data_IF_271689158996
#
_entry.id   IF_271689158996
#
_cell.length_a   1.000
_cell.length_b   1.000
_cell.length_c   1.000
_cell.angle_alpha   90.00
_cell.angle_beta   90.00
_cell.angle_gamma   90.00
#
_symmetry.space_group_name_H-M   'P 1'
#
loop_
_entity.id
_entity.type
_entity.pdbx_description
1 polymer ?
#
# COMPACT_ATOMS: atom_id res chain seq x y z
N UNK A 1 -3.10 -15.18 11.64
CA UNK A 1 -3.49 -14.20 10.99
C UNK A 1 -4.75 -15.14 10.28
N UNK A 2 -6.06 -14.01 9.96
CA UNK A 2 -6.86 -14.55 9.08
C UNK A 2 -6.81 -13.62 7.60
N UNK A 3 -6.75 -12.50 7.65
CA UNK A 3 -6.48 -11.48 6.96
C UNK A 3 -5.30 -11.12 5.84
N UNK A 4 -4.14 -11.68 6.41
CA UNK A 4 -2.98 -11.58 5.91
C UNK A 4 -2.46 -12.66 5.88
N UNK A 5 -1.36 -13.58 5.25
CA UNK A 5 -0.23 -13.99 4.85
C UNK A 5 0.73 -13.63 5.11
N UNK A 6 2.19 -14.39 6.17
CA UNK A 6 3.31 -13.90 6.26
C UNK A 6 3.92 -14.50 5.34
N UNK A 7 5.25 -14.69 5.01
CA UNK A 7 6.48 -15.51 5.21
C UNK A 7 7.97 -14.38 5.11
N UNK A 8 8.80 -14.98 5.35
CA UNK A 8 10.49 -14.78 5.18
C UNK A 8 11.43 -15.55 4.40
N UNK A 9 12.07 -15.24 3.49
CA UNK A 9 13.02 -15.85 3.08
C UNK A 9 14.29 -14.99 2.44
N UNK A 10 15.54 -15.21 2.94
CA UNK A 10 16.85 -14.27 2.31
C UNK A 10 16.80 -12.90 2.88
N UNK A 11 16.66 -12.48 3.56
CA UNK A 11 16.64 -11.42 4.35
C UNK A 11 15.32 -10.48 4.01
N UNK A 12 14.32 -10.73 3.35
CA UNK A 12 12.97 -10.24 3.15
C UNK A 12 12.21 -10.45 3.96
N UNK A 13 11.07 -10.11 4.28
CA UNK A 13 9.93 -10.82 4.94
C UNK A 13 8.71 -10.27 3.83
N UNK A 14 8.02 -10.69 3.75
CA UNK A 14 6.32 -11.15 2.62
C UNK A 14 5.42 -10.70 3.23
N UNK A 15 4.36 -10.23 3.23
CA UNK A 15 3.11 -9.96 4.14
C UNK A 15 2.10 -9.76 2.67
N UNK A 16 1.01 -10.96 2.63
CA UNK A 16 0.29 -10.74 1.64
C UNK A 16 -0.89 -10.66 1.92
N UNK A 17 -1.84 -9.62 1.39
CA UNK A 17 -3.05 -9.05 1.84
C UNK A 17 -4.36 -10.20 1.30
N UNK A 18 -5.05 -10.88 2.36
CA UNK A 18 -5.56 -12.34 2.16
C UNK A 18 -7.40 -11.94 2.92
N UNK A 19 -8.21 -11.33 1.56
CA UNK A 19 -9.67 -11.18 1.90
C UNK A 19 -9.93 -11.10 0.34
N UNK A 20 -9.93 -12.25 0.06
CA UNK A 20 -10.37 -12.14 -1.72
C UNK A 20 -11.62 -12.05 -1.70
N UNK A 21 -12.83 -12.55 -1.07
CA UNK A 21 -14.14 -12.19 -0.56
C UNK A 21 -14.53 -10.54 -0.35
N UNK A 22 -13.92 -9.71 0.10
CA UNK A 22 -13.65 -8.11 -0.19
C UNK A 22 -13.16 -7.25 -1.00
N UNK A 23 -11.90 -8.36 -1.83
CA UNK A 23 -11.28 -7.85 -3.11
C UNK A 23 -10.13 -7.07 -1.66
N UNK A 24 -9.55 -7.54 -1.06
CA UNK A 24 -8.61 -7.34 -0.11
C UNK A 24 -8.96 -5.90 0.47
N UNK A 25 -10.47 -5.20 0.52
CA UNK A 25 -10.46 -4.46 1.51
C UNK A 25 -10.41 -3.87 2.49
N UNK A 26 -9.78 -2.67 3.03
CA UNK A 26 -8.81 -2.05 4.16
C UNK A 26 -9.97 -2.06 5.34
N UNK A 27 -10.09 -3.52 6.11
CA UNK A 27 -11.17 -3.14 7.82
C UNK A 27 -9.80 -3.11 9.02
N UNK A 28 -10.39 -2.50 9.88
CA UNK A 28 -9.51 -2.84 11.13
C UNK A 28 -8.84 -4.00 11.17
N UNK A 29 -9.67 -5.30 11.23
CA UNK A 29 -8.53 -6.16 11.56
C UNK A 29 -7.52 -6.61 10.61
N UNK A 30 -7.78 -6.24 9.13
CA UNK A 30 -6.62 -6.96 8.53
C UNK A 30 -5.48 -5.43 8.86
N UNK A 31 -5.55 -4.02 8.97
CA UNK A 31 -4.72 -2.88 8.97
C UNK A 31 -3.86 -3.76 10.74
N UNK A 32 -5.13 -4.41 11.43
CA UNK A 32 -4.20 -4.15 13.03
C UNK A 32 -3.13 -5.63 12.89
N UNK A 33 -3.78 -6.43 11.45
CA UNK A 33 -2.56 -7.77 11.38
C UNK A 33 -1.30 -7.13 10.69
N UNK A 34 -2.12 -6.12 9.72
CA UNK A 34 -1.14 -5.57 9.03
C UNK A 34 0.30 -5.36 9.79
N UNK A 35 0.07 -4.04 10.82
CA UNK A 35 0.88 -3.42 11.57
C UNK A 35 1.37 -4.76 12.26
N UNK A 36 1.11 -5.76 13.00
CA UNK A 36 1.82 -6.44 14.06
C UNK A 36 2.68 -7.75 13.05
N UNK A 37 2.77 -7.88 12.12
CA UNK A 37 3.77 -8.02 11.05
C UNK A 37 4.46 -7.36 10.80
N UNK A 38 4.12 -6.08 10.50
CA UNK A 38 5.29 -4.91 9.98
C UNK A 38 6.17 -5.06 11.13
N UNK A 39 5.43 -5.12 12.60
CA UNK A 39 6.42 -4.91 13.87
C UNK A 39 7.22 -6.31 13.75
N UNK A 40 6.60 -7.05 13.78
CA UNK A 40 7.45 -8.71 13.84
C UNK A 40 8.51 -8.54 12.80
N UNK A 41 8.53 -8.28 11.20
CA UNK A 41 9.52 -8.24 10.97
C UNK A 41 10.36 -6.86 11.16
N UNK A 42 9.68 -5.69 11.99
CA UNK A 42 10.56 -5.12 12.55
C UNK A 42 11.84 -5.09 13.11
N UNK A 43 11.48 -6.53 14.29
CA UNK A 43 12.27 -6.89 15.30
C UNK A 43 12.66 -8.34 14.68
N UNK A 44 12.81 -8.57 13.83
CA UNK A 44 13.42 -9.76 13.54
C UNK A 44 15.18 -9.40 12.59
N UNK A 45 16.02 -9.41 13.09
CA UNK A 45 16.89 -9.39 12.72
C UNK A 45 17.46 -9.93 11.06
N UNK A 46 17.05 -11.14 10.85
CA UNK A 46 17.18 -11.62 9.79
C UNK A 46 16.21 -11.46 8.84
N UNK A 47 15.57 -10.04 8.79
CA UNK A 47 14.91 -9.56 8.06
C UNK A 47 15.45 -7.91 7.44
N UNK A 48 15.73 -7.55 6.23
CA UNK A 48 16.34 -6.14 6.33
C UNK A 48 15.29 -4.89 5.39
N UNK A 49 14.59 -6.18 4.59
CA UNK A 49 13.19 -5.28 3.60
C UNK A 49 12.02 -6.05 3.77
N UNK A 50 11.32 -5.29 3.66
CA UNK A 50 10.05 -6.13 3.46
C UNK A 50 9.07 -6.05 2.54
N UNK A 51 8.34 -6.45 1.62
CA UNK A 51 7.54 -6.11 0.41
C UNK A 51 5.82 -6.79 1.17
N UNK A 52 4.93 -5.52 0.54
CA UNK A 52 3.34 -6.01 1.11
C UNK A 52 3.04 -6.01 -0.60
N UNK A 53 2.10 -7.47 -0.60
CA UNK A 53 1.34 -7.91 -2.05
C UNK A 53 -0.04 -7.92 -1.81
N UNK A 54 -0.88 -7.77 -2.64
CA UNK A 54 -2.25 -8.59 -2.99
C UNK A 54 -2.60 -9.88 -3.80
N UNK A 55 -1.44 -10.28 -3.88
CA UNK A 55 -1.54 -11.31 -5.23
C UNK A 55 -1.47 -10.80 -6.42
N UNK A 56 -1.47 -11.68 -7.20
CA UNK A 56 -1.83 -11.56 -9.01
C UNK A 56 -3.20 -10.94 -9.13
N UNK A 57 -4.22 -10.97 -8.80
CA UNK A 57 -5.24 -10.09 -8.95
C UNK A 57 -5.95 -8.88 -8.92
N UNK A 58 -5.16 -8.21 -7.54
CA UNK A 58 -5.86 -7.13 -6.52
C UNK A 58 -4.92 -6.79 -5.29
N UNK A 59 -4.42 -5.49 -5.63
CA UNK A 59 -3.26 -5.23 -4.51
C UNK A 59 -4.59 -5.11 -3.33
N UNK A 60 -5.72 -3.84 -3.51
CA UNK A 60 -6.83 -3.39 -2.62
C UNK A 60 -7.79 -2.92 -3.29
N UNK A 61 -8.94 -2.90 -2.89
CA UNK A 61 -10.37 -2.35 -3.39
C UNK A 61 -10.04 -0.62 -2.50
N UNK A 62 -9.57 -0.37 -1.46
CA UNK A 62 -9.46 0.47 -0.43
C UNK A 62 -9.96 0.51 0.45
N UNK A 63 -10.88 1.42 1.43
CA UNK A 63 -10.79 1.11 2.77
C UNK A 63 -12.54 0.46 2.81
N UNK A 64 -12.86 -0.12 3.52
CA UNK A 64 -14.06 -1.44 3.78
C UNK A 64 -15.00 -0.24 4.21
N UNK A 65 -16.08 0.04 2.90
CA UNK A 65 -17.01 0.85 2.58
C UNK A 65 -18.00 0.71 3.81
N UNK A 66 -18.00 -0.72 3.87
CA UNK A 66 -19.35 -1.39 5.17
C UNK A 66 -18.99 -0.86 6.40
N UNK A 67 -17.73 -1.17 6.87
CA UNK A 67 -17.63 -0.38 8.31
C UNK A 67 -17.06 1.48 8.43
N UNK A 68 -17.26 1.50 7.24
CA UNK A 68 -17.25 3.20 6.96
C UNK A 68 -19.20 3.81 7.48
N UNK A 69 -19.75 2.65 6.61
CA UNK A 69 -21.38 3.22 6.67
C UNK A 69 -21.88 2.64 7.96
N UNK A 70 -21.44 2.63 8.98
CA UNK A 70 -21.72 1.98 10.65
C UNK A 70 -21.11 3.50 11.62
N UNK A 71 -20.18 4.26 10.91
CA UNK A 71 -19.87 5.45 11.52
C UNK A 71 -20.62 6.98 11.34
N UNK A 72 -20.99 7.71 12.59
CA UNK A 72 -20.92 8.55 11.95
C UNK A 72 -19.79 10.26 11.53
N UNK A 73 -19.78 11.36 11.55
CA UNK A 73 -18.90 11.53 11.40
C UNK A 73 -17.92 12.17 13.11
N UNK A 74 -18.76 12.24 14.08
CA UNK A 74 -18.32 12.69 15.04
C UNK A 74 -17.65 11.28 15.68
N UNK A 75 -18.16 10.20 15.39
CA UNK A 75 -17.86 9.05 16.02
C UNK A 75 -16.04 8.60 15.39
N UNK A 76 -15.85 9.01 13.46
CA UNK A 76 -15.15 8.71 12.87
C UNK A 76 -13.83 9.78 13.35
N UNK A 77 -14.69 11.25 13.66
CA UNK A 77 -13.20 12.11 14.19
C UNK A 77 -12.56 11.98 15.39
N UNK A 78 -13.29 11.52 16.38
CA UNK A 78 -13.05 10.76 17.80
C UNK A 78 -12.46 10.12 18.01
N UNK A 79 -12.27 8.93 16.99
CA UNK A 79 -11.99 7.55 17.10
C UNK A 79 -10.45 7.39 16.42
N UNK A 80 -10.54 8.40 15.64
CA UNK A 80 -9.06 9.05 14.74
C UNK A 80 -9.20 7.59 13.66
N UNK A 81 -10.46 6.98 13.17
CA UNK A 81 -10.68 5.91 12.36
C UNK A 81 -9.93 5.17 10.97
N UNK A 82 -9.07 6.45 10.37
CA UNK A 82 -8.69 6.22 9.21
C UNK A 82 -7.30 6.47 9.62
N UNK A 83 -6.37 7.76 10.12
CA UNK A 83 -5.22 7.78 10.75
C UNK A 83 -4.54 7.16 11.68
N UNK A 84 -5.32 6.65 12.55
CA UNK A 84 -4.46 6.45 14.06
C UNK A 84 -4.05 4.35 13.50
N UNK A 85 -4.45 4.08 13.10
CA UNK A 85 -4.20 2.37 12.55
C UNK A 85 -3.47 2.44 11.14
N UNK A 86 -3.48 3.59 9.98
CA UNK A 86 -3.04 3.02 8.78
C UNK A 86 -1.70 3.62 8.92
N UNK A 87 -1.07 4.16 9.85
CA UNK A 87 0.25 4.72 9.55
C UNK A 87 1.44 3.49 9.74
N UNK A 88 0.81 2.69 10.02
CA UNK A 88 1.95 0.86 10.45
C UNK A 88 3.23 1.31 9.34
N UNK A 89 2.53 1.41 8.07
CA UNK A 89 3.52 1.79 6.91
C UNK A 89 4.53 2.30 7.28
N UNK A 90 4.52 4.10 7.37
CA UNK A 90 4.98 4.99 7.60
C UNK A 90 5.96 4.59 9.04
N UNK A 91 5.42 3.90 9.87
CA UNK A 91 5.91 3.94 11.22
C UNK A 91 7.63 3.12 10.98
N UNK A 92 7.03 1.93 10.59
CA UNK A 92 7.99 0.87 9.89
C UNK A 92 9.73 1.73 9.62
N UNK A 93 10.70 0.84 10.28
CA UNK A 93 11.56 1.53 10.01
C UNK A 93 12.89 0.81 8.93
N UNK A 94 12.36 -0.19 8.76
CA UNK A 94 12.97 -1.34 7.31
C UNK A 94 11.79 -0.65 6.15
N UNK A 95 13.16 -0.41 5.12
CA UNK A 95 12.11 -0.63 3.66
C UNK A 95 10.83 -1.02 3.28
N UNK A 96 9.88 -0.18 2.88
CA UNK A 96 8.75 -0.98 2.84
C UNK A 96 8.17 -1.10 1.20
N UNK A 97 7.95 -2.26 0.41
CA UNK A 97 8.10 -2.59 -0.87
C UNK A 97 6.35 -2.61 -1.41
N UNK A 98 5.81 -1.56 -1.75
CA UNK A 98 4.56 -2.42 -2.59
C UNK A 98 4.91 -3.22 -4.16
N UNK A 99 4.05 -4.18 -3.72
CA UNK A 99 3.85 -5.30 -5.19
C UNK A 99 2.95 -5.26 -5.88
N UNK A 100 2.34 -4.68 -6.58
CA UNK A 100 1.34 -4.29 -7.10
C UNK A 100 0.60 -4.85 -8.47
N UNK A 101 -0.39 -5.72 -8.32
CA UNK A 101 -1.02 -6.47 -9.55
C UNK A 101 -2.44 -6.06 -9.92
N UNK A 102 -3.31 -6.19 -10.39
CA UNK A 102 -4.65 -5.16 -10.57
C UNK A 102 -4.95 -4.19 -9.72
N UNK A 103 -6.53 -3.80 -9.07
CA UNK A 103 -6.40 -2.72 -8.98
C UNK A 103 -5.74 -2.08 -7.42
N UNK A 104 -5.10 -1.11 -7.35
CA UNK A 104 -4.97 -0.15 -5.90
C UNK A 104 -5.24 0.91 -5.79
N UNK A 105 -6.71 0.96 -5.78
CA UNK A 105 -7.77 2.33 -5.39
C UNK A 105 -7.98 2.54 -4.19
N UNK A 106 -8.52 4.06 -3.91
CA UNK A 106 -8.41 4.67 -2.47
C UNK A 106 -7.34 4.50 -1.93
N UNK A 107 -7.91 3.74 -0.85
CA UNK A 107 -6.88 3.34 0.17
C UNK A 107 -5.87 2.58 0.24
N UNK A 108 -6.22 1.63 -0.90
CA UNK A 108 -5.48 0.69 -1.39
C UNK A 108 -4.37 1.49 -2.23
N UNK A 109 -4.34 2.94 -3.03
CA UNK A 109 -3.71 3.52 -3.55
C UNK A 109 -2.71 4.23 -2.44
N UNK A 110 -3.41 5.13 -1.27
CA UNK A 110 -2.71 5.20 -0.28
C UNK A 110 -1.87 4.28 0.82
N UNK A 111 -2.20 3.09 0.49
CA UNK A 111 -1.10 1.94 0.96
C UNK A 111 -0.20 1.93 0.13
N UNK A 112 -0.55 1.49 -0.89
CA UNK A 112 1.03 1.79 -2.62
C UNK A 112 1.66 2.81 -2.15
N UNK A 113 1.24 3.85 -1.96
CA UNK A 113 2.02 5.68 -1.88
C UNK A 113 2.89 5.80 -0.29
N UNK A 114 2.51 4.88 0.95
CA UNK A 114 3.21 4.72 1.90
C UNK A 114 4.60 4.31 2.05
N UNK A 115 4.77 3.05 0.71
CA UNK A 115 5.51 2.64 0.54
C UNK A 115 7.03 3.19 0.12
N UNK A 116 7.96 2.60 0.08
CA UNK A 116 9.14 3.51 -0.39
C UNK A 116 9.51 2.97 -1.40
N UNK A 117 8.93 2.55 -2.05
CA UNK A 117 9.28 1.42 -3.59
C UNK A 117 8.08 0.94 -4.25
N UNK A 118 7.42 1.38 -5.05
CA UNK A 118 6.31 0.67 -5.80
C UNK A 118 6.98 0.28 -7.03
N UNK A 119 6.76 -1.40 -7.22
CA UNK A 119 6.50 -2.50 -7.85
C UNK A 119 5.02 -3.06 -8.72
N UNK A 120 5.26 -2.46 -9.86
CA UNK A 120 3.98 -2.71 -10.73
C UNK A 120 4.24 -3.92 -11.43
N UNK A 121 2.96 -4.54 -11.61
CA UNK A 121 2.96 -5.36 -13.34
C UNK A 121 2.00 -4.35 -14.14
N UNK A 122 2.27 -5.09 -15.15
CA UNK A 122 1.38 -3.98 -16.78
C UNK A 122 -0.34 -3.87 -16.25
N UNK A 123 -0.71 -5.06 -15.54
CA UNK A 123 -2.51 -5.29 -15.32
C UNK A 123 -2.59 -3.78 -14.20
N UNK A 124 -1.74 -3.53 -13.36
CA UNK A 124 -2.17 -2.50 -12.03
C UNK A 124 -2.68 -1.79 -12.74
N UNK A 125 -4.04 -0.82 -12.29
CA UNK A 125 -4.60 0.34 -11.99
C UNK A 125 -4.99 1.21 -10.63
N UNK A 126 -4.31 2.23 -10.60
CA UNK A 126 -4.47 3.04 -9.64
C UNK A 126 -5.33 3.92 -9.65
N UNK A 127 -5.99 4.69 -8.49
CA UNK A 127 -6.97 5.65 -8.67
C UNK A 127 -7.30 6.15 -6.87
N UNK A 128 -7.23 7.76 -6.98
CA UNK A 128 -7.86 8.03 -5.79
C UNK A 128 -9.68 7.99 -6.08
N UNK A 129 -9.93 7.26 -5.57
CA UNK A 129 -11.71 6.86 -5.73
C UNK A 129 -12.61 7.49 -5.10
N UNK A 130 -11.96 8.15 -3.88
CA UNK A 130 -13.04 8.58 -2.50
C UNK A 130 -14.00 9.48 -3.18
N UNK A 131 -13.97 10.60 -3.87
CA UNK A 131 -14.86 11.02 -4.83
C UNK A 131 -16.25 10.42 -4.87
N UNK A 132 -16.10 8.91 -5.63
CA UNK A 132 -17.55 8.56 -6.17
C UNK A 132 -17.84 8.17 -5.20
N UNK A 133 -17.47 7.97 -4.08
CA UNK A 133 -18.32 7.59 -2.84
C UNK A 133 -18.77 8.52 -1.99
N UNK A 134 -18.16 9.82 -2.30
CA UNK A 134 -18.79 10.99 -1.17
C UNK A 134 -18.02 11.72 -0.09
N UNK A 135 -16.42 11.05 -0.27
CA UNK A 135 -15.27 11.33 0.49
C UNK A 135 -14.19 11.98 0.19
N UNK A 136 -12.89 11.45 1.10
CA UNK A 136 -12.12 12.33 0.76
C UNK A 136 -10.82 11.13 0.87
N UNK A 137 -9.65 11.34 -0.01
CA UNK A 137 -8.64 10.39 0.55
C UNK A 137 -8.25 10.85 1.99
N UNK A 138 -8.49 10.00 2.66
CA UNK A 138 -8.09 10.04 4.20
C UNK A 138 -6.98 9.31 5.01
N UNK A 139 -6.62 8.43 4.36
CA UNK A 139 -4.69 7.55 4.40
C UNK A 139 -3.47 8.03 4.10
N UNK A 140 -3.50 9.26 3.22
CA UNK A 140 -2.40 10.44 3.11
C UNK A 140 -2.49 10.56 1.75
N UNK A 141 -3.16 10.61 0.81
CA UNK A 141 -3.03 10.37 -0.48
C UNK A 141 -3.28 12.12 -0.56
N UNK A 142 -3.72 12.73 -0.45
CA UNK A 142 -3.84 14.19 -0.05
C UNK A 142 -2.38 14.79 0.30
N UNK A 143 -1.81 14.36 0.80
CA UNK A 143 -0.24 14.55 1.11
C UNK A 143 1.18 13.85 0.15
N UNK A 144 0.34 12.75 0.00
CA UNK A 144 1.69 11.67 -0.81
C UNK A 144 1.65 11.79 -2.30
N UNK A 145 0.09 11.87 -2.60
CA UNK A 145 0.04 12.18 -4.10
C UNK A 145 0.19 13.28 -4.60
N UNK A 146 -0.05 14.51 -3.94
CA UNK A 146 0.47 15.53 -4.69
C UNK A 146 2.18 16.34 -4.29
N UNK A 147 2.85 15.22 -3.36
CA UNK A 147 4.17 15.39 -3.29
C UNK A 147 4.70 14.37 -4.70
N UNK A 148 4.10 13.39 -4.75
CA UNK A 148 4.85 12.93 -5.54
C UNK A 148 4.79 13.08 -7.23
N UNK A 149 3.59 13.56 -7.40
CA UNK A 149 2.85 13.76 -8.95
C UNK A 149 2.40 15.10 -9.40
N UNK A 150 2.87 16.52 -8.26
CA UNK A 150 2.50 17.32 -8.37
C UNK A 150 1.20 17.86 -8.15
N UNK A 151 0.87 18.72 -7.97
CA UNK A 151 -0.42 19.47 -7.48
C UNK A 151 -1.92 18.99 -8.43
N UNK A 152 -1.40 20.15 -10.05
CA UNK A 152 -2.03 19.52 -11.09
C UNK A 152 -2.65 17.73 -11.72
N UNK A 153 -1.70 17.21 -11.70
CA UNK A 153 -1.72 15.62 -11.77
C UNK A 153 -3.39 14.96 -10.62
N UNK A 154 -2.24 15.52 -9.12
CA UNK A 154 -3.00 15.02 -7.84
C UNK A 154 -4.83 15.37 -7.80
N UNK A 155 -4.75 16.97 -8.20
CA UNK A 155 -6.21 17.10 -8.05
C UNK A 155 -7.17 16.89 -9.51
N UNK A 156 -6.78 16.40 -10.67
CA UNK A 156 -6.80 16.26 -12.14
C UNK A 156 -8.16 14.14 -11.14
N UNK A 157 -6.52 13.53 -10.71
CA UNK A 157 -6.82 12.45 -10.08
C UNK A 157 -8.40 12.05 -8.95
N UNK A 158 -7.98 13.21 -8.11
CA UNK A 158 -8.44 13.11 -6.73
C UNK A 158 -10.30 13.81 -7.25
N UNK A 159 -10.13 14.71 -8.08
CA UNK A 159 -11.21 15.44 -8.65
C UNK A 159 -12.51 14.30 -9.54
N UNK A 160 -11.64 13.83 -10.60
CA UNK A 160 -12.09 12.71 -10.95
C UNK A 160 -12.34 11.31 -11.00
N UNK A 161 -11.44 10.93 -9.66
CA UNK A 161 -12.21 9.45 -9.74
C UNK A 161 -11.63 8.48 -10.22
N UNK A 162 -11.01 8.84 -11.50
CA UNK A 162 -10.49 7.94 -12.62
C UNK A 162 -9.33 7.23 -12.11
N UNK A 163 -8.73 5.88 -12.99
CA UNK A 163 -7.98 5.28 -12.62
C UNK A 163 -6.67 4.90 -13.78
N UNK A 164 -5.82 5.08 -13.28
CA UNK A 164 -4.57 5.15 -14.40
C UNK A 164 -4.01 3.87 -14.54
N UNK A 165 -3.14 3.47 -15.55
CA UNK A 165 -2.72 2.54 -15.41
C UNK A 165 -0.99 2.17 -15.19
N UNK A 166 -0.51 1.16 -15.36
CA UNK A 166 0.86 1.01 -14.60
C UNK A 166 1.96 2.19 -15.74
N UNK A 167 1.85 2.05 -17.04
CA UNK A 167 2.44 3.22 -17.83
C UNK A 167 2.26 4.68 -17.14
N UNK A 168 1.06 4.87 -17.00
CA UNK A 168 0.75 6.46 -16.86
C UNK A 168 1.61 6.88 -15.08
N UNK A 169 1.29 5.56 -14.44
CA UNK A 169 1.52 5.60 -12.95
C UNK A 169 3.48 5.91 -13.02
N UNK A 170 4.12 4.97 -13.47
CA UNK A 170 5.46 5.19 -13.46
C UNK A 170 5.65 6.54 -13.97
N UNK A 171 4.89 6.81 -15.60
CA UNK A 171 5.67 8.11 -15.87
C UNK A 171 5.54 9.03 -15.17
N UNK A 172 4.33 9.08 -14.49
CA UNK A 172 4.04 10.62 -13.12
C UNK A 172 4.37 10.58 -11.87
N UNK A 173 5.30 9.17 -11.49
CA UNK A 173 6.05 9.12 -10.72
C UNK A 173 5.49 8.53 -8.96
N UNK A 174 4.41 7.51 -9.16
CA UNK A 174 3.51 6.74 -8.55
C UNK A 174 4.60 5.57 -8.60
N UNK A 175 4.52 5.07 -9.33
CA UNK A 175 5.48 3.55 -9.69
C UNK A 175 6.61 3.60 -9.96
N UNK A 176 7.29 3.06 -9.32
CA UNK A 176 9.26 3.09 -9.65
C UNK A 176 9.31 2.36 -10.56
N UNK A 177 9.11 1.33 -11.17
CA UNK A 177 9.28 0.28 -11.88
C UNK A 177 8.26 -0.66 -12.79
N UNK A 178 7.81 -0.62 -13.97
CA UNK A 178 6.72 -1.53 -14.19
C UNK A 178 7.21 -2.88 -14.76
N UNK A 179 7.24 -3.82 -14.30
CA UNK A 179 7.23 -4.92 -14.94
C UNK A 179 6.32 -6.27 -15.52
N UNK A 180 6.79 -7.31 -16.41
CA UNK A 180 5.68 -8.37 -16.89
C UNK A 180 4.95 -8.73 -15.87
N UNK A 181 3.44 -9.35 -16.82
CA UNK A 181 2.36 -9.67 -16.16
C UNK A 181 2.63 -10.74 -14.95
N UNK A 182 2.57 -10.74 -13.62
CA UNK A 182 2.76 -11.98 -12.74
C UNK A 182 4.26 -11.71 -12.30
N UNK A 183 5.30 -10.70 -12.64
CA UNK A 183 6.52 -11.36 -12.02
C UNK A 183 6.66 -9.65 -10.71
N UNK A 184 5.69 -8.71 -10.55
CA UNK A 184 6.21 -7.98 -9.97
C UNK A 184 6.55 -8.83 -8.52
N UNK A 185 5.85 -9.29 -7.74
CA UNK A 185 6.31 -10.35 -6.61
C UNK A 185 8.05 -10.08 -6.43
N UNK A 186 8.23 -11.08 -7.48
CA UNK A 186 9.96 -11.77 -7.71
C UNK A 186 10.46 -10.00 -7.91
N UNK A 187 9.93 -9.49 -8.05
CA UNK A 187 10.89 -8.46 -8.99
C UNK A 187 10.67 -7.30 -7.70
N UNK A 188 10.13 -7.13 -6.55
CA UNK A 188 9.88 -6.50 -5.44
C UNK A 188 10.60 -7.40 -4.49
N UNK A 189 10.82 -8.56 -4.05
CA UNK A 189 11.41 -9.65 -4.04
C UNK A 189 13.43 -9.52 -3.53
N UNK A 190 13.54 -9.06 -4.98
CA UNK A 190 14.72 -8.95 -5.81
C UNK A 190 15.57 -7.69 -5.02
N UNK A 191 14.66 -6.61 -5.34
CA UNK A 191 14.84 -5.32 -4.85
C UNK A 191 15.28 -5.68 -3.54
N UNK A 192 14.51 -6.27 -2.24
CA UNK A 192 14.34 -6.11 -1.08
C UNK A 192 15.32 -7.20 -0.60
N UNK A 193 16.03 -7.97 -1.55
CA UNK A 193 17.20 -8.64 -0.92
C UNK A 193 18.42 -8.08 -1.29
N UNK A 194 18.62 -7.05 -2.34
CA UNK A 194 19.68 -6.34 -2.33
C UNK A 194 19.92 -5.01 -1.44
N UNK A 195 19.02 -4.82 -0.69
CA UNK A 195 18.57 -3.75 0.20
C UNK A 195 18.58 -4.50 1.09
N UNK A 196 18.63 -5.56 1.80
CA UNK A 196 19.11 -6.33 2.89
C UNK A 196 20.66 -6.82 3.12
N UNK A 197 21.25 -6.64 1.95
CA UNK A 197 22.86 -6.98 1.98
C UNK A 197 23.34 -5.35 2.19
N UNK A 198 22.34 -4.48 2.36
CA UNK A 198 23.01 -3.13 2.51
C UNK A 198 23.05 -2.70 3.81
N UNK A 199 24.34 -1.67 3.89
CA UNK A 199 24.38 -1.16 5.95
C UNK A 199 23.22 -1.20 6.73
N UNK A 200 22.51 -1.79 7.48
CA UNK A 200 21.32 -1.39 7.95
C UNK A 200 21.32 -0.08 8.22
N UNK A 201 22.32 0.13 9.49
CA UNK A 201 21.88 2.04 9.49
C UNK A 201 22.00 3.14 8.90
N UNK A 202 22.46 2.85 7.67
CA UNK A 202 22.33 3.80 6.74
C UNK A 202 20.97 3.59 5.63
N UNK A 203 20.35 2.31 5.72
CA UNK A 203 19.09 1.99 4.73
C UNK A 203 18.13 2.75 6.11
N UNK A 204 17.99 2.30 7.44
CA UNK A 204 17.02 3.24 8.33
C UNK A 204 17.27 4.28 8.76
N UNK A 205 18.38 5.58 8.14
CA UNK A 205 18.50 6.74 8.33
C UNK A 205 17.28 7.58 6.97
#
# INVERSE_FOLDING_TARGET
MQHIKTESAEGVGVITLHRPHARNALNRALVAELDAALRAFEADDGVGAIVVTGGNAIFSAGADIKEMTEKRFADAYLEDFVTRDWLAIDNCRKPVIAAVAGYALGGGCEFALMCDIVVADTTARFGQTEVLVGTIPGGGGTQRLARSIGKAKAMELCLSGRHIDAAEAERIGIVSLVVETGTHLDKAIDIGRRIAQCSRPIVYM
#
